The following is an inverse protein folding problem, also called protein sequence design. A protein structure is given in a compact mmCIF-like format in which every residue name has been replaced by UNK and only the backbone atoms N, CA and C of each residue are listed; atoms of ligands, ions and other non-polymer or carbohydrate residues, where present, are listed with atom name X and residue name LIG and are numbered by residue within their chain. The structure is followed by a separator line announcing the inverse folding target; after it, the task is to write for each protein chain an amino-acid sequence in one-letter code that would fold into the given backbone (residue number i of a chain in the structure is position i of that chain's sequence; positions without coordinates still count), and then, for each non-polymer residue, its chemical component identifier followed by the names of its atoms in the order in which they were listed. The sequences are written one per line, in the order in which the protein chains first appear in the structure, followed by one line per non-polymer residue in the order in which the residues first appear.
data_IF_790585055602
#
_entry.id   IF_790585055602
#
_cell.length_a   1.000
_cell.length_b   1.000
_cell.length_c   1.000
_cell.angle_alpha   90.00
_cell.angle_beta   90.00
_cell.angle_gamma   90.00
#
_symmetry.space_group_name_H-M   'P 1'
#
loop_
_entity.id
_entity.type
_entity.pdbx_description
1 polymer ?
#
# COMPACT_ATOMS: atom_id res chain seq x y z
N UNK A 1 16.30 -14.18 2.25
CA UNK A 1 16.22 -14.31 3.98
C UNK A 1 17.33 -13.53 4.13
N UNK A 2 17.15 -13.14 5.39
CA UNK A 2 18.08 -12.65 6.61
C UNK A 2 18.51 -13.92 7.36
N UNK A 3 19.19 -14.97 6.88
CA UNK A 3 19.84 -15.94 7.26
C UNK A 3 21.33 -15.63 7.99
N UNK A 4 21.92 -16.27 8.67
CA UNK A 4 23.50 -16.12 8.69
C UNK A 4 23.92 -16.69 7.78
N UNK A 5 23.90 -17.24 7.13
CA UNK A 5 25.04 -17.74 5.95
C UNK A 5 24.78 -16.35 4.76
N UNK A 6 23.54 -16.09 4.99
CA UNK A 6 22.92 -14.76 4.04
C UNK A 6 24.25 -13.74 4.58
N UNK A 7 24.23 -13.70 5.84
CA UNK A 7 25.24 -12.29 6.42
C UNK A 7 26.37 -12.85 6.55
N UNK A 8 27.30 -13.81 6.36
CA UNK A 8 28.32 -13.92 6.54
C UNK A 8 29.13 -13.55 5.15
N UNK A 9 28.38 -13.92 3.73
CA UNK A 9 28.91 -13.33 2.77
C UNK A 9 28.86 -11.96 2.92
N UNK A 10 28.31 -10.94 3.77
CA UNK A 10 28.89 -9.56 3.94
C UNK A 10 30.17 -9.00 4.27
N UNK A 11 30.73 -7.98 3.58
CA UNK A 11 32.01 -7.63 3.88
C UNK A 11 31.99 -6.17 5.21
N UNK A 12 30.35 -5.94 5.15
CA UNK A 12 29.79 -4.43 5.78
C UNK A 12 28.76 -4.49 6.32
N UNK A 13 28.58 -3.77 7.12
CA UNK A 13 27.35 -3.28 8.40
C UNK A 13 26.42 -3.07 6.85
N UNK A 14 25.18 -3.75 7.32
CA UNK A 14 23.89 -3.84 6.71
C UNK A 14 22.99 -4.24 7.56
N UNK A 15 21.39 -3.27 6.81
CA UNK A 15 20.68 -3.18 7.01
C UNK A 15 19.80 -3.86 5.80
N UNK A 16 18.90 -4.81 6.39
CA UNK A 16 17.74 -5.73 5.52
C UNK A 16 16.37 -5.57 6.06
N UNK A 17 15.84 -5.32 4.93
CA UNK A 17 14.52 -5.07 4.99
C UNK A 17 13.70 -6.25 4.48
N UNK A 18 13.08 -7.22 5.17
CA UNK A 18 12.53 -8.72 4.73
C UNK A 18 11.27 -8.76 4.22
N UNK A 19 10.68 -8.60 2.92
CA UNK A 19 9.03 -8.59 3.45
C UNK A 19 8.75 -10.32 3.36
N UNK A 20 7.87 -10.04 4.46
CA UNK A 20 7.30 -11.40 5.51
C UNK A 20 5.76 -11.74 5.01
N UNK A 21 4.71 -10.25 4.96
CA UNK A 21 3.77 -10.31 5.11
C UNK A 21 3.02 -9.85 3.84
N UNK A 22 2.04 -9.59 2.91
CA UNK A 22 1.58 -8.98 2.44
C UNK A 22 -0.10 -9.17 2.61
N UNK A 23 -1.16 -8.29 3.17
CA UNK A 23 -2.31 -8.78 3.04
C UNK A 23 -3.15 -7.22 2.53
N UNK A 24 -3.93 -7.24 2.01
CA UNK A 24 -5.43 -5.88 1.63
C UNK A 24 -5.91 -5.12 3.07
N UNK A 25 -5.26 -4.27 2.47
CA UNK A 25 -6.46 -3.38 3.68
C UNK A 25 -7.94 -2.93 3.20
N UNK A 26 -8.57 -3.97 3.98
CA UNK A 26 -10.05 -3.80 3.36
C UNK A 26 -11.01 -2.98 4.19
N UNK A 27 -10.00 -2.37 5.50
CA UNK A 27 -10.81 -1.57 5.50
C UNK A 27 -10.78 0.38 4.61
N UNK A 28 -9.72 0.23 4.03
CA UNK A 28 -9.38 1.20 2.99
C UNK A 28 -10.07 0.75 1.61
N UNK A 29 -10.81 -0.57 1.35
CA UNK A 29 -11.49 -0.65 0.17
C UNK A 29 -12.91 0.21 -0.48
N UNK A 30 -12.56 0.81 -1.11
CA UNK A 30 -13.53 1.81 -2.02
C UNK A 30 -14.17 0.57 -3.29
N UNK A 31 -15.75 0.93 -2.70
CA UNK A 31 -16.50 0.25 -4.26
C UNK A 31 -17.13 1.33 -5.23
N UNK A 32 -17.17 0.75 -6.11
CA UNK A 32 -17.75 2.04 -7.23
C UNK A 32 -16.56 2.05 -8.24
N UNK A 33 -16.83 2.81 -9.22
CA UNK A 33 -16.02 3.24 -9.87
C UNK A 33 -15.86 5.18 -9.83
N UNK A 34 -14.35 5.19 -10.16
CA UNK A 34 -13.98 6.56 -10.06
C UNK A 34 -14.49 7.39 -10.82
N UNK A 35 -14.92 8.71 -11.38
CA UNK A 35 -14.88 9.40 -12.35
C UNK A 35 -13.15 10.25 -12.99
N UNK A 36 -13.04 9.97 -14.16
CA UNK A 36 -12.18 10.51 -14.64
C UNK A 36 -12.46 11.77 -15.76
N UNK A 37 -12.72 12.97 -15.44
CA UNK A 37 -12.88 14.15 -15.96
C UNK A 37 -11.59 14.68 -16.85
N UNK A 38 -11.83 15.52 -17.97
CA UNK A 38 -10.88 16.08 -18.76
C UNK A 38 -11.05 17.84 -18.22
N UNK A 39 -10.55 18.49 -19.04
CA UNK A 39 -10.06 19.71 -18.48
C UNK A 39 -11.64 20.42 -19.03
N UNK A 40 -12.30 20.08 -19.33
CA UNK A 40 -14.20 20.95 -19.60
C UNK A 40 -14.95 20.10 -18.12
N UNK A 41 -14.62 19.27 -17.09
CA UNK A 41 -14.97 18.50 -15.88
C UNK A 41 -16.28 17.41 -17.04
N UNK A 42 -15.75 17.28 -17.75
CA UNK A 42 -16.70 15.77 -18.84
C UNK A 42 -16.02 14.72 -18.25
N UNK A 43 -16.86 13.48 -17.80
CA UNK A 43 -16.13 12.59 -17.88
C UNK A 43 -15.86 11.64 -18.68
N UNK A 44 -15.07 11.47 -18.84
CA UNK A 44 -14.37 10.81 -20.04
C UNK A 44 -14.00 9.13 -19.62
N UNK A 45 -14.01 8.80 -18.58
CA UNK A 45 -13.88 7.58 -18.53
C UNK A 45 -14.02 7.08 -17.10
N UNK A 46 -14.29 6.15 -16.62
CA UNK A 46 -14.29 5.67 -15.01
C UNK A 46 -13.27 4.13 -14.81
N UNK A 47 -12.70 4.46 -13.80
CA UNK A 47 -11.65 3.47 -13.62
C UNK A 47 -12.13 3.17 -12.08
N UNK A 48 -11.88 1.94 -12.09
CA UNK A 48 -11.99 1.49 -10.51
C UNK A 48 -10.65 2.15 -9.38
N UNK A 49 -11.25 2.35 -7.98
CA UNK A 49 -10.42 3.19 -7.35
C UNK A 49 -9.15 1.41 -7.07
N UNK A 50 -7.97 2.12 -6.64
CA UNK A 50 -6.85 1.55 -6.36
C UNK A 50 -7.09 0.76 -4.93
N UNK A 51 -6.57 -0.57 -4.71
CA UNK A 51 -6.71 -1.62 -3.59
C UNK A 51 -5.43 -0.77 -3.13
N UNK A 52 -5.56 -1.15 -1.48
CA UNK A 52 -4.84 -1.32 -0.28
C UNK A 52 -4.61 -1.99 0.26
N UNK A 53 -2.64 -2.45 0.04
CA UNK A 53 -2.12 -3.64 0.74
C UNK A 53 -1.18 -2.77 1.84
N UNK A 54 -0.73 -3.54 2.75
CA UNK A 54 -0.26 -3.76 3.95
C UNK A 54 0.75 -4.78 3.44
N UNK A 55 1.89 -3.98 3.52
CA UNK A 55 3.19 -4.76 3.55
C UNK A 55 3.90 -4.56 4.64
N UNK A 56 4.28 -5.49 5.48
CA UNK A 56 5.05 -5.84 6.73
C UNK A 56 6.49 -6.46 5.96
N UNK A 57 7.10 -6.06 6.71
CA UNK A 57 9.17 -5.83 6.19
C UNK A 57 9.51 -6.03 7.86
N UNK A 58 10.34 -7.03 8.13
CA UNK A 58 11.36 -7.68 9.11
C UNK A 58 12.66 -6.63 8.90
N UNK A 59 13.04 -5.21 9.66
CA UNK A 59 14.41 -4.94 9.02
C UNK A 59 15.31 -5.52 10.50
N UNK A 60 16.07 -5.76 9.83
CA UNK A 60 17.18 -5.85 10.52
C UNK A 60 18.34 -6.07 10.52
N UNK A 61 19.82 -5.47 11.48
CA UNK A 61 20.90 -5.03 11.33
C UNK A 61 21.85 -6.20 11.61
N UNK A 62 22.84 -6.31 10.77
CA UNK A 62 24.21 -6.92 10.54
C UNK A 62 25.48 -6.75 10.42
N UNK A 63 25.96 -6.55 11.45
CA UNK A 63 27.20 -6.19 11.92
C UNK A 63 28.05 -7.15 12.46
N UNK A 64 29.21 -7.01 13.06
CA UNK A 64 30.38 -7.91 13.77
C UNK A 64 30.15 -7.76 14.94
N UNK A 65 29.38 -7.03 15.84
CA UNK A 65 29.10 -6.70 17.36
C UNK A 65 27.57 -6.57 17.25
N UNK A 66 26.78 -6.69 18.61
CA UNK A 66 25.43 -6.21 18.98
C UNK A 66 25.53 -5.39 19.10
N UNK A 67 26.43 -4.13 20.02
CA UNK A 67 26.44 -2.89 19.87
C UNK A 67 26.18 -2.04 18.74
N UNK A 68 27.12 -2.70 17.54
CA UNK A 68 27.12 -2.11 16.66
C UNK A 68 25.47 -1.94 15.72
N UNK A 69 25.02 -3.61 15.82
CA UNK A 69 23.40 -3.75 15.37
C UNK A 69 22.87 -3.00 16.15
N UNK A 70 22.30 -2.74 17.38
CA UNK A 70 21.19 -1.94 18.08
C UNK A 70 21.38 -0.48 17.86
N UNK A 71 22.79 -0.06 17.55
CA UNK A 71 23.49 1.20 17.12
C UNK A 71 22.61 1.59 15.57
N UNK A 72 22.66 0.75 14.79
CA UNK A 72 22.33 0.68 13.11
C UNK A 72 20.97 0.70 13.36
N UNK A 73 19.88 -0.30 13.98
CA UNK A 73 18.93 -0.29 14.45
C UNK A 73 17.97 1.42 14.80
N UNK A 74 18.85 2.11 15.74
CA UNK A 74 18.50 3.07 16.80
C UNK A 74 18.52 4.19 15.62
N UNK A 75 19.67 3.95 14.83
CA UNK A 75 19.72 5.21 13.75
C UNK A 75 18.32 4.75 12.21
N UNK A 76 18.31 3.65 12.22
CA UNK A 76 17.26 3.06 11.44
C UNK A 76 15.69 3.78 11.71
N UNK A 77 15.34 3.45 12.66
CA UNK A 77 14.67 3.89 13.98
C UNK A 77 14.28 5.62 13.68
N UNK A 78 15.29 6.11 14.23
CA UNK A 78 15.82 7.91 14.06
C UNK A 78 15.45 8.26 12.72
N UNK A 79 15.32 7.72 11.30
CA UNK A 79 15.22 8.07 9.97
C UNK A 79 13.93 7.97 9.72
N UNK A 80 13.52 6.82 10.41
CA UNK A 80 11.33 6.70 9.59
C UNK A 80 10.33 6.98 10.54
N UNK A 81 10.82 7.16 12.11
CA UNK A 81 10.18 7.79 12.95
C UNK A 81 9.05 8.92 12.95
N UNK A 82 10.11 9.93 11.99
CA UNK A 82 9.62 11.11 11.87
C UNK A 82 8.79 11.28 9.94
N UNK A 83 8.38 10.08 9.39
CA UNK A 83 8.14 9.74 8.45
C UNK A 83 6.92 8.96 8.16
N UNK A 84 5.72 9.50 8.99
CA UNK A 84 4.81 8.70 9.22
C UNK A 84 3.80 8.42 7.70
N UNK A 85 4.18 9.16 6.80
CA UNK A 85 3.63 9.66 5.31
C UNK A 85 4.68 9.28 4.09
N UNK A 86 4.48 8.59 3.01
CA UNK A 86 5.51 8.88 1.99
C UNK A 86 4.75 10.53 1.05
N UNK A 87 4.99 11.22 0.94
CA UNK A 87 4.49 11.88 -0.43
C UNK A 87 4.53 11.27 -1.54
N UNK A 88 3.60 11.54 -2.60
CA UNK A 88 4.01 10.99 -3.99
C UNK A 88 5.11 11.48 -5.01
N UNK A 89 5.54 12.53 -4.41
CA UNK A 89 6.64 12.80 -5.19
C UNK A 89 7.71 12.51 -4.56
N UNK A 90 8.18 11.34 -3.43
CA UNK A 90 8.97 10.45 -3.22
C UNK A 90 9.18 9.36 -3.30
N UNK A 91 8.07 8.91 -3.88
CA UNK A 91 7.79 7.60 -4.52
C UNK A 91 8.22 7.44 -6.24
N UNK A 92 8.64 6.17 -6.11
CA UNK A 92 9.53 5.84 -8.07
C UNK A 92 8.20 5.48 -8.90
N UNK A 93 8.23 5.81 -10.16
CA UNK A 93 7.60 5.14 -11.49
C UNK A 93 5.92 5.30 -10.89
N UNK A 94 5.20 3.98 -11.71
CA UNK A 94 3.82 4.12 -11.49
C UNK A 94 3.24 4.54 -10.07
N UNK A 95 3.61 4.22 -9.18
CA UNK A 95 3.30 4.85 -7.63
C UNK A 95 3.48 5.87 -7.69
N UNK A 96 4.76 6.84 -7.80
CA UNK A 96 4.35 7.97 -7.62
C UNK A 96 3.13 9.19 -8.35
N UNK A 97 2.79 8.35 -9.73
CA UNK A 97 2.31 8.57 -10.98
C UNK A 97 0.75 8.49 -10.44
N UNK A 98 0.20 7.49 -9.37
CA UNK A 98 -1.34 7.65 -8.67
C UNK A 98 -1.51 8.60 -7.92
N UNK A 99 -0.49 9.84 -7.73
CA UNK A 99 -1.01 11.25 -6.99
C UNK A 99 -1.16 10.47 -5.34
N UNK A 100 -1.09 9.54 -5.28
CA UNK A 100 -1.42 9.00 -4.01
C UNK A 100 -0.29 8.81 -2.47
N UNK A 101 -0.43 9.55 -1.64
CA UNK A 101 0.59 9.17 -0.42
C UNK A 101 0.39 7.48 -0.14
N UNK A 102 1.73 7.51 1.10
CA UNK A 102 2.03 6.23 0.89
C UNK A 102 2.09 6.26 2.95
N UNK A 103 1.05 5.58 3.61
CA UNK A 103 1.26 5.80 4.90
C UNK A 103 2.60 4.61 5.46
N UNK A 104 3.24 4.90 6.37
CA UNK A 104 3.98 3.96 6.86
C UNK A 104 3.90 3.53 8.35
N UNK A 105 4.30 2.81 9.27
CA UNK A 105 4.61 2.82 10.42
C UNK A 105 5.69 1.74 10.83
N UNK A 106 6.48 2.32 12.12
CA UNK A 106 7.60 1.60 12.19
C UNK A 106 7.41 0.87 13.77
N UNK A 107 7.93 0.26 14.05
CA UNK A 107 7.94 0.09 15.65
C UNK A 107 6.23 -0.17 16.11
N UNK A 108 5.15 -0.18 15.27
CA UNK A 108 4.09 -0.23 15.85
C UNK A 108 3.18 -1.14 16.82
N UNK A 109 2.25 -1.31 16.95
CA UNK A 109 1.53 -2.24 18.04
C UNK A 109 1.09 -2.86 16.58
N UNK A 110 1.33 -3.96 16.14
CA UNK A 110 0.42 -5.01 15.32
C UNK A 110 -0.29 -5.91 16.55
N UNK A 111 -2.23 -5.51 15.67
CA UNK A 111 -3.16 -6.51 16.25
C UNK A 111 -3.14 -7.73 16.33
N UNK A 112 -2.63 -8.44 14.63
CA UNK A 112 -2.57 -9.15 14.31
C UNK A 112 -1.66 -9.74 13.68
N UNK A 113 -0.29 -9.50 14.55
CA UNK A 113 0.89 -10.68 14.09
C UNK A 113 1.22 -11.35 14.52
N UNK A 114 1.72 -12.27 13.52
CA UNK A 114 2.67 -13.50 13.78
C UNK A 114 3.33 -13.12 14.63
N UNK A 115 4.40 -14.14 15.77
CA UNK A 115 4.63 -13.69 16.77
C UNK A 115 6.75 -13.86 15.82
N UNK A 116 7.46 -12.70 16.66
CA UNK A 116 8.34 -12.57 16.08
C UNK A 116 9.27 -13.99 16.22
N UNK A 117 9.19 -14.67 17.23
CA UNK A 117 9.63 -15.88 17.24
C UNK A 117 9.20 -16.85 15.86
N UNK A 118 8.32 -17.16 15.77
CA UNK A 118 7.64 -18.13 14.61
C UNK A 118 8.18 -17.49 13.61
N UNK A 119 8.14 -15.91 12.94
CA UNK A 119 9.03 -15.60 11.54
C UNK A 119 10.64 -15.87 11.66
N UNK A 120 10.92 -16.13 12.65
CA UNK A 120 12.41 -16.32 12.90
C UNK A 120 12.90 -17.97 12.45
N UNK A 121 11.97 -18.21 13.57
CA UNK A 121 11.92 -19.86 13.59
C UNK A 121 11.84 -20.53 11.89
N UNK A 122 10.83 -20.09 11.71
CA UNK A 122 10.54 -20.00 10.02
C UNK A 122 11.64 -19.72 8.91
N UNK A 123 12.41 -18.16 9.52
CA UNK A 123 13.99 -18.50 8.52
C UNK A 123 14.84 -19.18 9.27
N UNK A 124 14.62 -20.04 9.41
CA UNK A 124 15.52 -21.12 10.29
C UNK A 124 16.89 -20.05 11.11
N UNK A 125 16.46 -18.52 11.20
CA UNK A 125 17.57 -18.28 12.77
C UNK A 125 17.29 -18.34 13.89
N UNK A 126 18.08 -17.53 14.91
CA UNK A 126 18.19 -17.20 15.89
C UNK A 126 17.07 -15.95 16.06
N UNK A 127 16.61 -15.72 16.76
CA UNK A 127 15.97 -14.42 17.46
C UNK A 127 16.95 -13.39 17.63
N UNK A 128 16.92 -12.27 17.02
CA UNK A 128 17.76 -11.10 17.00
C UNK A 128 16.91 -9.67 17.26
N UNK A 129 17.12 -8.52 17.53
CA UNK A 129 16.51 -6.99 17.63
C UNK A 129 16.29 -6.84 15.97
N UNK A 130 15.30 -6.45 15.71
CA UNK A 130 14.45 -6.06 14.68
C UNK A 130 13.07 -4.98 14.92
N UNK A 131 13.50 -4.49 13.61
CA UNK A 131 12.11 -3.55 13.93
C UNK A 131 10.67 -4.03 12.73
N UNK A 132 9.79 -3.79 13.43
CA UNK A 132 9.00 -3.96 12.51
C UNK A 132 8.48 -2.69 11.75
N UNK A 133 8.55 -3.12 10.37
CA UNK A 133 7.73 -1.62 9.36
C UNK A 133 6.79 -2.22 8.65
N UNK A 134 5.62 -1.52 8.33
CA UNK A 134 4.55 -1.60 7.59
C UNK A 134 4.26 -0.27 6.90
N UNK A 135 4.07 -0.56 5.42
CA UNK A 135 3.68 0.31 4.41
C UNK A 135 2.85 -0.43 4.12
N UNK A 136 1.99 0.91 3.89
CA UNK A 136 0.16 0.89 3.22
C UNK A 136 0.49 1.41 2.21
N UNK A 137 0.44 0.55 1.03
CA UNK A 137 0.55 0.96 -0.68
C UNK A 137 -0.64 0.60 -1.35
N UNK A 138 -0.97 1.81 -2.31
CA UNK A 138 -2.52 1.44 -3.31
C UNK A 138 -1.78 0.70 -4.65
N UNK A 139 -2.61 0.25 -5.08
CA UNK A 139 -2.60 -0.70 -6.05
C UNK A 139 -3.40 -0.52 -7.20
N UNK A 140 -2.81 -0.25 -8.60
CA UNK A 140 -3.78 0.33 -9.34
C UNK A 140 -4.36 -1.02 -10.30
N UNK A 141 -5.86 -1.49 -10.35
CA UNK A 141 -5.83 -1.78 -11.13
C UNK A 141 -5.94 -2.12 -12.65
N UNK A 142 -5.73 -0.67 -13.02
CA UNK A 142 -5.91 -0.49 -14.74
C UNK A 142 -6.97 -0.79 -15.38
N UNK A 143 -7.56 -0.62 -15.05
CA UNK A 143 -9.19 -1.31 -15.16
C UNK A 143 -10.23 -0.18 -15.25
N UNK A 144 -9.67 0.82 -16.64
CA UNK A 144 -10.43 1.70 -17.25
C UNK A 144 -11.43 1.55 -18.27
N UNK A 145 -13.07 1.96 -18.18
CA UNK A 145 -13.91 1.73 -18.86
C UNK A 145 -14.16 3.17 -19.32
N UNK A 146 -14.38 3.25 -20.76
CA UNK A 146 -15.07 4.53 -21.42
C UNK A 146 -16.36 5.37 -20.89
N UNK A 147 -16.67 6.07 -20.28
CA UNK A 147 -17.71 6.60 -20.42
C UNK A 147 -18.55 6.88 -21.65
N UNK A 148 -19.89 6.39 -21.03
CA UNK A 148 -21.00 6.51 -22.10
C UNK A 148 -20.76 8.25 -22.11
N UNK A 149 -21.55 8.64 -23.66
CA UNK A 149 -21.75 10.11 -23.88
C UNK A 149 -22.25 10.40 -23.30
N UNK A 150 -22.25 12.26 -22.91
CA UNK A 150 -23.49 12.95 -22.00
C UNK A 150 -24.54 13.14 -22.64
N UNK A 151 -25.49 13.41 -21.51
CA UNK A 151 -26.72 13.08 -22.06
C UNK A 151 -27.02 14.63 -22.45
N UNK A 152 -26.89 15.00 -23.71
CA UNK A 152 -27.24 16.22 -23.70
C UNK A 152 -28.74 16.83 -24.00
N UNK A 153 -29.70 15.81 -24.32
CA UNK A 153 -30.82 16.71 -24.66
C UNK A 153 -31.61 15.97 -23.57
N UNK A 154 -32.51 16.68 -22.50
CA UNK A 154 -33.73 16.57 -21.48
C UNK A 154 -34.66 15.10 -21.99
N UNK A 155 -34.18 14.38 -21.03
CA UNK A 155 -35.14 13.21 -20.53
C UNK A 155 -36.49 13.19 -21.04
N UNK A 156 -36.89 12.81 -22.23
CA UNK A 156 -38.26 12.88 -22.67
C UNK A 156 -39.20 11.47 -21.88
N UNK A 157 -39.78 12.05 -20.53
CA UNK A 157 -40.56 10.84 -19.76
C UNK A 157 -42.03 10.83 -20.24
N UNK A 158 -42.33 9.68 -20.57
CA UNK A 158 -43.71 9.60 -20.80
C UNK A 158 -43.82 8.79 -19.89
N UNK A 159 -45.26 9.20 -19.01
CA UNK A 159 -46.27 7.97 -18.08
C UNK A 159 -47.10 7.07 -19.07
N UNK A 160 -47.05 6.14 -18.91
CA UNK A 160 -48.38 5.00 -19.66
C UNK A 160 -49.21 4.92 -18.53
N UNK A 161 -50.25 4.49 -18.65
CA UNK A 161 -51.43 4.10 -17.33
C UNK A 161 -51.43 2.82 -17.42
N UNK A 162 -51.60 2.20 -16.50
CA UNK A 162 -51.76 0.51 -16.67
C UNK A 162 -53.17 -0.46 -17.70
N UNK A 163 -53.69 0.63 -18.19
CA UNK A 163 -54.94 0.43 -19.01
C UNK A 163 -54.15 1.23 -20.56
N UNK A 164 -53.32 1.61 -20.90
CA UNK A 164 -52.95 2.20 -22.44
C UNK A 164 -53.52 3.33 -22.28
N UNK A 165 -53.73 4.18 -21.77
CA UNK A 165 -54.54 5.36 -22.15
C UNK A 165 -53.76 6.46 -21.60
N UNK A 166 -53.56 7.33 -23.16
CA UNK A 166 -52.49 8.22 -23.08
C UNK A 166 -53.39 9.74 -22.66
N UNK A 167 -53.18 9.86 -21.23
CA UNK A 167 -53.91 11.37 -20.98
C UNK A 167 -53.23 12.54 -21.28
N UNK A 168 -54.07 13.28 -22.15
CA UNK A 168 -53.02 14.54 -22.65
C UNK A 168 -52.67 15.48 -21.69
#
# INVERSE_FOLDING_TARGET
APTRDWAARRNAPVVNAYLYDIREDVARRQRGQMAVRDEDDIVVRRRQPPRWFRLSYLVTAWTKTPQDEHRLLSAVLATLLPREIMPPSELPGSLGALGLSVPLTVAGIQTESRSLAEIWSALGGELKPSLDLVVVTPWDLDRAMPAAPPVTERPRISLHDRDGRDDL
#
